data_IF_977772047274
#
_entry.id   IF_977772047274
#
_cell.length_a   1.000
_cell.length_b   1.000
_cell.length_c   1.000
_cell.angle_alpha   90.00
_cell.angle_beta   90.00
_cell.angle_gamma   90.00
#
_symmetry.space_group_name_H-M   'P 1'
#
loop_
_entity.id
_entity.type
_entity.pdbx_description
1 polymer ?
#
# COMPACT_ATOMS: atom_id res chain seq x y z
N UNK A 1 -1.72 -23.00 -15.41
CA UNK A 1 -0.69 -22.44 -13.68
C UNK A 1 -2.12 -22.56 -13.19
N UNK A 2 -0.85 -23.19 -12.15
CA UNK A 2 -2.22 -23.74 -10.80
C UNK A 2 -2.42 -22.29 -9.71
N UNK A 3 -4.02 -21.91 -9.22
CA UNK A 3 -4.12 -20.89 -9.06
C UNK A 3 -2.83 -20.47 -7.55
N UNK A 4 -2.60 -21.32 -6.96
CA UNK A 4 -1.94 -21.09 -6.08
C UNK A 4 -0.51 -20.81 -6.12
N UNK A 5 -0.08 -21.22 -7.37
CA UNK A 5 1.59 -20.67 -7.85
C UNK A 5 1.09 -19.21 -8.25
N UNK A 6 -0.12 -18.43 -8.55
CA UNK A 6 0.07 -16.91 -9.02
C UNK A 6 -1.02 -16.76 -7.63
N UNK A 7 -1.01 -16.56 -6.66
CA UNK A 7 -0.95 -15.88 -5.20
C UNK A 7 0.12 -15.51 -4.86
N UNK A 8 1.31 -17.03 -4.97
CA UNK A 8 2.57 -16.90 -4.95
C UNK A 8 3.25 -15.81 -4.95
N UNK A 9 3.60 -15.84 -6.32
CA UNK A 9 4.04 -14.81 -7.40
C UNK A 9 3.93 -13.24 -6.97
N UNK A 10 2.07 -13.17 -7.09
CA UNK A 10 1.56 -11.68 -6.49
C UNK A 10 2.09 -11.84 -5.12
N UNK A 11 2.35 -12.33 -4.49
CA UNK A 11 2.82 -12.43 -3.06
C UNK A 11 4.34 -11.36 -2.66
N UNK A 12 5.18 -12.40 -3.76
CA UNK A 12 6.30 -11.85 -3.75
C UNK A 12 6.54 -10.49 -4.33
N UNK A 13 5.62 -10.31 -5.36
CA UNK A 13 5.78 -8.90 -5.93
C UNK A 13 4.96 -7.73 -4.99
N UNK A 14 4.04 -7.90 -4.06
CA UNK A 14 3.88 -7.18 -3.57
C UNK A 14 4.67 -7.23 -2.11
N UNK A 15 5.22 -7.77 -1.67
CA UNK A 15 6.54 -7.55 -0.82
C UNK A 15 7.60 -7.32 -1.17
N UNK A 16 7.71 -7.23 -2.50
CA UNK A 16 8.99 -6.26 -2.68
C UNK A 16 8.19 -4.75 -3.04
N UNK A 17 7.38 -4.55 -3.29
CA UNK A 17 6.61 -3.35 -3.70
C UNK A 17 6.78 -2.78 -1.97
N UNK A 18 6.34 -3.95 -0.86
CA UNK A 18 6.15 -3.20 0.53
C UNK A 18 7.57 -2.56 1.09
N UNK A 19 8.69 -3.36 0.99
CA UNK A 19 10.08 -3.25 1.13
C UNK A 19 10.52 -1.68 0.40
N UNK A 20 10.37 -1.70 -0.65
CA UNK A 20 10.23 -0.64 -1.93
C UNK A 20 9.78 0.44 -0.74
N UNK A 21 9.04 0.37 -0.71
CA UNK A 21 7.41 1.57 -0.17
C UNK A 21 8.66 1.93 1.01
N UNK A 22 8.89 1.34 2.14
CA UNK A 22 9.67 1.31 3.42
C UNK A 22 10.84 2.10 2.88
N UNK A 23 11.47 1.26 2.53
CA UNK A 23 13.02 2.03 1.91
C UNK A 23 12.82 3.47 1.13
N UNK A 24 11.62 3.81 0.74
CA UNK A 24 11.74 5.53 0.19
C UNK A 24 10.76 6.58 1.28
N UNK A 25 10.00 5.74 2.70
CA UNK A 25 9.46 6.62 3.13
C UNK A 25 10.26 6.73 4.33
N UNK A 26 11.67 6.14 4.23
CA UNK A 26 12.49 6.27 5.28
C UNK A 26 13.83 6.85 4.30
N UNK A 27 13.87 8.14 3.42
CA UNK A 27 14.21 8.48 2.64
C UNK A 27 15.83 8.87 3.46
N UNK A 28 15.80 9.40 4.38
CA UNK A 28 16.82 9.69 5.41
C UNK A 28 17.62 8.86 6.00
N UNK A 29 17.60 7.71 6.36
CA UNK A 29 17.66 6.40 7.30
C UNK A 29 18.48 5.62 6.27
N UNK A 30 18.16 5.32 4.83
CA UNK A 30 18.72 5.13 3.32
C UNK A 30 19.58 5.52 3.19
N UNK A 31 19.74 7.08 2.86
CA UNK A 31 20.85 7.94 2.80
C UNK A 31 20.51 8.24 0.79
N UNK A 32 19.55 8.28 0.80
CA UNK A 32 18.72 8.68 -0.40
C UNK A 32 18.65 10.29 -0.46
N UNK A 33 18.04 10.87 0.69
CA UNK A 33 17.96 12.09 0.72
C UNK A 33 19.28 12.65 1.93
N UNK A 34 19.67 13.82 1.89
CA UNK A 34 20.66 14.26 2.21
C UNK A 34 20.13 14.69 3.88
N UNK A 35 20.52 14.33 5.32
CA UNK A 35 20.20 14.90 6.41
C UNK A 35 21.92 14.80 7.04
N UNK A 36 22.00 16.38 7.18
CA UNK A 36 22.70 16.41 8.70
C UNK A 36 21.91 16.76 10.10
N UNK A 37 22.60 15.68 10.89
CA UNK A 37 21.68 15.68 12.59
C UNK A 37 22.59 16.94 13.25
N UNK A 38 23.84 16.94 12.90
CA UNK A 38 25.30 18.35 13.42
C UNK A 38 24.41 19.59 13.08
N UNK A 39 24.06 19.88 12.12
CA UNK A 39 23.97 21.22 11.87
C UNK A 39 21.96 21.18 12.05
N UNK A 40 21.54 20.28 11.61
CA UNK A 40 19.91 19.80 11.60
C UNK A 40 19.75 20.36 10.66
N UNK A 41 20.07 20.23 9.35
CA UNK A 41 20.30 20.68 8.13
C UNK A 41 19.61 19.46 7.20
N UNK A 42 18.78 19.61 6.28
CA UNK A 42 17.49 18.09 5.61
C UNK A 42 16.93 18.65 4.34
N UNK A 43 17.54 18.04 3.50
CA UNK A 43 16.88 18.01 1.77
C UNK A 43 15.47 17.48 1.83
N UNK A 44 14.06 18.81 2.95
CA UNK A 44 13.24 18.38 2.85
C UNK A 44 11.94 17.93 1.75
N UNK A 45 12.53 18.65 -0.09
CA UNK A 45 12.03 18.47 -1.21
C UNK A 45 12.47 17.14 -1.45
N UNK A 46 13.73 16.43 -1.77
CA UNK A 46 13.88 14.95 -1.60
C UNK A 46 13.24 14.33 -0.63
N UNK A 47 13.09 14.62 0.64
CA UNK A 47 12.13 13.60 1.13
C UNK A 47 11.16 13.34 1.27
N UNK A 48 10.05 14.75 1.04
CA UNK A 48 8.82 14.84 0.23
C UNK A 48 8.58 13.88 -0.78
N UNK A 49 9.28 13.96 -1.89
CA UNK A 49 9.31 13.75 -3.21
C UNK A 49 9.54 11.56 -2.93
N UNK A 50 10.30 11.04 -2.19
CA UNK A 50 10.05 9.70 -2.14
C UNK A 50 9.06 9.35 -1.26
N UNK A 51 8.83 9.96 -0.13
CA UNK A 51 7.42 9.70 0.58
C UNK A 51 6.48 9.56 -0.06
N UNK A 52 6.01 10.69 -1.11
CA UNK A 52 5.10 10.60 -2.16
C UNK A 52 4.91 9.36 -2.48
N UNK A 53 6.10 8.57 -2.86
CA UNK A 53 6.17 7.63 -3.82
C UNK A 53 6.39 6.56 -2.80
N UNK A 54 7.00 6.78 -1.76
CA UNK A 54 6.87 5.25 -0.75
C UNK A 54 5.55 5.24 0.70
N UNK A 55 4.92 6.07 0.58
CA UNK A 55 3.68 5.90 1.15
C UNK A 55 2.43 5.25 0.68
N UNK A 56 2.48 5.45 -0.53
CA UNK A 56 1.05 4.95 -1.17
C UNK A 56 1.54 3.37 -1.90
N UNK A 57 2.62 3.48 -2.05
CA UNK A 57 3.31 1.91 -1.75
C UNK A 57 3.42 1.11 -0.58
N UNK A 58 3.66 2.02 0.02
CA UNK A 58 4.23 0.59 1.56
C UNK A 58 2.71 0.22 1.57
N UNK A 59 1.45 1.14 1.71
CA UNK A 59 0.25 1.12 2.52
C UNK A 59 -0.32 0.20 1.99
N UNK A 60 -0.15 0.51 0.08
CA UNK A 60 -0.93 -0.50 -0.26
C UNK A 60 -0.42 -1.67 -0.96
N UNK A 61 0.66 -2.32 -0.83
CA UNK A 61 1.52 -3.16 -1.41
C UNK A 61 1.11 -3.95 0.02
N UNK A 62 1.23 -3.17 1.10
CA UNK A 62 1.20 -4.08 2.70
C UNK A 62 -0.06 -4.56 2.45
N UNK A 63 -1.29 -3.95 2.61
CA UNK A 63 -2.36 -4.33 2.48
C UNK A 63 -2.61 -5.73 1.35
N UNK A 64 -2.21 -5.42 0.28
CA UNK A 64 -2.32 -6.72 -0.75
C UNK A 64 -1.34 -7.93 -0.67
N UNK A 65 -0.32 -7.50 -0.07
CA UNK A 65 0.63 -8.80 1.18
C UNK A 65 -0.09 -9.77 1.83
N UNK A 66 -0.80 -8.72 3.19
CA UNK A 66 -1.39 -9.37 3.65
C UNK A 66 -2.53 -10.42 3.32
N UNK A 67 -3.44 -9.85 2.33
CA UNK A 67 -4.56 -10.63 1.50
C UNK A 67 -3.87 -11.86 0.71
N UNK A 68 -2.71 -11.64 0.03
CA UNK A 68 -2.21 -12.55 -0.67
C UNK A 68 -1.36 -14.01 0.21
N UNK A 69 -0.93 -13.59 1.06
CA UNK A 69 -0.70 -13.92 2.36
C UNK A 69 -2.39 -15.24 2.81
N UNK A 70 -3.40 -14.23 3.04
CA UNK A 70 -4.30 -15.34 3.51
C UNK A 70 -4.83 -15.97 2.41
N UNK A 71 -4.53 -16.06 1.27
CA UNK A 71 -5.18 -16.47 0.16
C UNK A 71 -4.30 -17.31 -0.26
N UNK A 72 -2.94 -17.84 0.13
CA UNK A 72 -2.27 -19.07 0.09
C UNK A 72 -2.49 -20.41 0.58
N UNK A 73 -3.85 -20.29 2.19
CA UNK A 73 -4.52 -20.65 3.26
C UNK A 73 -5.42 -20.88 2.11
N UNK A 74 -6.56 -20.07 1.61
CA UNK A 74 -7.42 -20.20 0.97
C UNK A 74 -8.29 -20.07 -0.46
N UNK A 75 -7.54 -21.12 -1.02
CA UNK A 75 -7.00 -20.63 -2.47
C UNK A 75 -8.64 -20.99 -3.11
N UNK A 76 -9.04 -21.18 -2.74
CA UNK A 76 -10.74 -21.13 -2.98
C UNK A 76 -11.56 -19.84 -2.95
N UNK A 77 -11.03 -19.20 -2.15
CA UNK A 77 -11.50 -17.03 -2.19
C UNK A 77 -10.86 -16.79 -3.22
N UNK A 78 -10.18 -17.17 -3.78
CA UNK A 78 -9.15 -16.22 -4.53
C UNK A 78 -10.57 -15.92 -6.04
N UNK A 79 -10.96 -16.61 -6.46
CA UNK A 79 -12.13 -16.43 -8.03
C UNK A 79 -12.81 -14.90 -7.27
N UNK A 80 -13.13 -14.91 -5.86
CA UNK A 80 -14.44 -14.37 -5.78
C UNK A 80 -13.50 -13.28 -5.03
N UNK A 81 -12.58 -12.91 -4.60
CA UNK A 81 -11.72 -11.82 -4.04
C UNK A 81 -10.92 -10.97 -5.95
N UNK A 82 -10.66 -11.40 -6.78
CA UNK A 82 -10.22 -11.41 -7.87
C UNK A 82 -11.02 -10.38 -8.19
N UNK A 83 -12.67 -10.52 -8.17
CA UNK A 83 -13.53 -9.88 -8.94
C UNK A 83 -13.94 -7.94 -7.98
N UNK A 84 -13.55 -8.53 -6.90
CA UNK A 84 -13.26 -7.12 -6.31
C UNK A 84 -12.09 -6.36 -6.40
N UNK A 85 -11.21 -7.14 -6.26
CA UNK A 85 -9.76 -6.33 -6.70
C UNK A 85 -9.55 -5.74 -7.69
N UNK A 86 -10.18 -6.36 -8.99
CA UNK A 86 -10.03 -5.63 -10.39
C UNK A 86 -10.56 -4.54 -10.67
N UNK A 87 -11.47 -4.14 -9.27
CA UNK A 87 -11.75 -2.74 -9.83
C UNK A 87 -11.40 -1.34 -8.51
N UNK A 88 -11.03 -2.73 -7.35
CA UNK A 88 -11.21 -1.57 -5.94
C UNK A 88 -9.33 -1.14 -6.57
N UNK A 89 -8.55 -2.43 -7.10
CA UNK A 89 -6.97 -1.74 -7.20
C UNK A 89 -6.79 -0.58 -7.42
N UNK A 90 -7.34 -0.64 -8.87
CA UNK A 90 -7.40 0.59 -9.93
C UNK A 90 -7.16 1.76 -9.55
N UNK A 91 -9.29 1.78 -8.67
CA UNK A 91 -9.61 2.90 -7.96
C UNK A 91 -8.37 3.19 -7.10
N UNK A 92 -8.19 2.55 -5.87
CA UNK A 92 -6.90 3.22 -5.31
C UNK A 92 -5.92 3.38 -5.70
N UNK A 93 -5.29 2.84 -6.52
CA UNK A 93 -4.02 3.70 -7.17
C UNK A 93 -3.82 4.88 -7.87
N UNK A 94 -5.67 5.60 -8.38
CA UNK A 94 -5.52 6.32 -8.82
C UNK A 94 -5.86 7.37 -7.88
N UNK A 95 -6.75 6.72 -6.68
CA UNK A 95 -6.71 8.16 -5.23
C UNK A 95 -5.24 8.52 -4.90
N UNK A 96 -4.22 8.12 -5.26
CA UNK A 96 -2.66 7.61 -4.70
C UNK A 96 -2.18 8.30 -5.24
N UNK A 97 -2.37 8.42 -6.95
CA UNK A 97 -1.74 9.39 -7.57
C UNK A 97 -1.99 11.08 -7.49
N UNK A 98 -3.61 10.90 -7.20
CA UNK A 98 -3.85 11.91 -7.81
C UNK A 98 -4.58 12.74 -6.07
N UNK A 99 -4.26 12.49 -5.16
CA UNK A 99 -4.69 12.81 -3.67
C UNK A 99 -4.11 14.21 -3.20
N UNK A 100 -4.08 15.49 -3.70
CA UNK A 100 -3.44 16.19 -3.07
C UNK A 100 -2.82 16.65 -1.92
N UNK A 101 -1.71 17.08 -1.70
CA UNK A 101 -1.38 17.58 -0.23
C UNK A 101 -2.09 18.51 0.15
N UNK A 102 -2.35 18.72 1.56
CA UNK A 102 -3.76 19.81 1.80
C UNK A 102 -2.78 20.96 2.33
N UNK A 103 -3.11 22.31 1.48
CA UNK A 103 -2.54 23.41 1.93
C UNK A 103 -2.76 23.85 3.61
N UNK A 104 -1.90 25.05 3.75
CA UNK A 104 -1.87 25.24 4.99
C UNK A 104 -3.09 26.22 5.41
N UNK A 105 -3.86 26.38 4.68
CA UNK A 105 -5.18 26.56 5.11
C UNK A 105 -6.75 25.86 4.99
N UNK A 106 -6.13 24.44 4.56
CA UNK A 106 -6.95 23.63 4.61
C UNK A 106 -7.50 22.60 5.94
N UNK A 107 -8.23 22.87 6.75
CA UNK A 107 -7.81 22.96 8.16
C UNK A 107 -8.92 21.22 7.74
N UNK A 108 -9.56 20.82 7.11
CA UNK A 108 -10.64 19.92 6.78
C UNK A 108 -10.31 18.54 5.66
N UNK A 109 -9.29 18.72 5.29
CA UNK A 109 -8.72 18.11 4.16
C UNK A 109 -7.80 17.02 5.03
N UNK A 110 -7.98 15.36 5.32
CA UNK A 110 -7.22 14.83 5.54
C UNK A 110 -5.63 14.37 5.01
N UNK A 111 -4.53 13.97 5.14
CA UNK A 111 -3.08 14.01 4.78
C UNK A 111 -3.28 12.77 3.97
N UNK A 112 -2.05 13.05 2.91
CA UNK A 112 -2.33 11.92 1.76
C UNK A 112 -2.10 10.33 2.88
N UNK A 113 -1.10 10.07 3.34
CA UNK A 113 -0.92 9.16 4.40
C UNK A 113 -2.55 8.78 5.06
N UNK A 114 -2.76 9.17 5.97
CA UNK A 114 -4.42 8.97 6.49
C UNK A 114 -5.34 8.91 5.19
N UNK A 115 -5.48 9.19 3.87
CA UNK A 115 -6.24 8.38 3.43
C UNK A 115 -5.60 7.39 2.65
N UNK A 116 -4.50 7.10 2.58
CA UNK A 116 -3.64 5.60 2.04
C UNK A 116 -3.97 4.23 2.88
N UNK A 117 -3.37 4.99 4.14
CA UNK A 117 -4.65 4.33 5.71
C UNK A 117 -5.64 3.96 5.59
N UNK A 118 -6.85 4.74 5.38
CA UNK A 118 -8.17 4.15 5.26
C UNK A 118 -8.55 3.25 4.17
N UNK A 119 -8.26 4.04 2.91
CA UNK A 119 -8.39 3.23 1.49
C UNK A 119 -7.97 1.79 1.78
N UNK A 120 -6.38 1.38 2.21
CA UNK A 120 -5.76 0.28 2.85
C UNK A 120 -6.64 -0.57 3.45
N UNK A 121 -6.92 0.04 4.51
CA UNK A 121 -7.77 -0.81 5.91
C UNK A 121 -9.59 -1.16 5.08
N UNK A 122 -10.06 -0.28 4.46
CA UNK A 122 -11.60 -0.63 3.73
C UNK A 122 -10.77 -1.79 2.86
N UNK A 123 -10.12 -2.27 2.35
CA UNK A 123 -9.23 -2.82 0.79
C UNK A 123 -9.42 -4.40 1.99
N UNK A 124 -8.26 -4.29 2.80
CA UNK A 124 -8.19 -5.26 3.63
C UNK A 124 -9.46 -5.94 4.46
N UNK A 125 -10.67 -4.94 4.92
CA UNK A 125 -11.91 -5.41 5.32
C UNK A 125 -12.85 -6.23 4.55
N UNK A 126 -13.15 -5.50 3.37
CA UNK A 126 -13.62 -6.20 2.46
C UNK A 126 -12.96 -7.23 1.82
N UNK A 127 -11.62 -7.45 1.59
CA UNK A 127 -11.08 -8.63 1.18
C UNK A 127 -11.44 -10.08 2.15
N UNK A 128 -11.49 -9.50 3.46
CA UNK A 128 -11.76 -10.65 4.77
C UNK A 128 -12.73 -10.96 4.67
N UNK A 129 -13.87 -10.08 4.35
CA UNK A 129 -15.12 -10.54 4.26
C UNK A 129 -15.37 -11.70 3.21
N UNK A 130 -14.66 -11.36 2.31
CA UNK A 130 -15.01 -11.84 0.97
C UNK A 130 -14.07 -13.42 1.28
N UNK A 131 -12.91 -13.42 1.93
CA UNK A 131 -12.46 -14.82 2.18
C UNK A 131 -13.13 -15.72 3.57
N UNK A 132 -13.38 -15.02 4.22
CA UNK A 132 -14.21 -15.84 5.66
C UNK A 132 -15.52 -15.93 4.74
N UNK A 133 -16.50 -15.58 4.23
CA UNK A 133 -17.30 -16.17 3.30
C UNK A 133 -17.02 -17.38 2.28
N UNK A 134 -15.98 -17.30 1.60
CA UNK A 134 -15.71 -18.36 0.87
C UNK A 134 -15.13 -19.60 1.66
N UNK A 135 -14.19 -19.67 2.66
CA UNK A 135 -13.91 -20.55 3.52
C UNK A 135 -14.82 -21.40 3.92
N UNK A 136 -16.04 -20.69 4.47
CA UNK A 136 -17.28 -21.61 5.18
C UNK A 136 -18.10 -22.50 3.96
N UNK A 137 -17.72 -22.21 2.96
CA UNK A 137 -18.71 -22.97 2.05
C UNK A 137 -17.49 -24.32 1.77
#
# INVERSE_FOLDING_TARGET
MNGKNIVFYLLVFSVLGLVVGYLLTNSYDFGFCFADLTSNTFDVSCHNLFERIGEPLLYGTGALSLIFLLLLFVPQAFPAWKKFAIWFVPLAAIIFIVYPEPGSSDFIAPYPEQVFQWVSALYVLVSLIIIIRNSMK
#
